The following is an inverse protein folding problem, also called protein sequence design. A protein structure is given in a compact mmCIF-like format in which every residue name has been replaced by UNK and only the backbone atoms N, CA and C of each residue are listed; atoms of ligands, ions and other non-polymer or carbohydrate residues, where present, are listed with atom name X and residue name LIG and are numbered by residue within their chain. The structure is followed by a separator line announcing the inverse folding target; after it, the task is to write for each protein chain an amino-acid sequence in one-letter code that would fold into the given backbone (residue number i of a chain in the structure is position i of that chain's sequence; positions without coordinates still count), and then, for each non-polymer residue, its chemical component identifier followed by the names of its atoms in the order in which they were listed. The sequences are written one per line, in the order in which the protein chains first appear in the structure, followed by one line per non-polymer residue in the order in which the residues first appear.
data_IF_883508715120
#
_entry.id   IF_883508715120
#
_cell.length_a   1.000
_cell.length_b   1.000
_cell.length_c   1.000
_cell.angle_alpha   90.00
_cell.angle_beta   90.00
_cell.angle_gamma   90.00
#
_symmetry.space_group_name_H-M   'P 1'
#
loop_
_entity.id
_entity.type
_entity.pdbx_description
1 polymer ?
#
# COMPACT_ATOMS: atom_id res chain seq x y z
N UNK A 1 -6.83 -20.85 -17.14
CA UNK A 1 -7.42 -20.04 -16.07
C UNK A 1 -6.86 -20.54 -14.68
N UNK A 2 -5.76 -20.28 -13.64
CA UNK A 2 -5.57 -20.82 -12.87
C UNK A 2 -6.19 -19.52 -11.74
N UNK A 3 -7.05 -19.97 -10.81
CA UNK A 3 -7.89 -19.32 -10.02
C UNK A 3 -6.53 -18.58 -9.24
N UNK A 4 -6.59 -17.17 -8.67
CA UNK A 4 -5.41 -16.74 -8.08
C UNK A 4 -6.17 -16.95 -6.52
N UNK A 5 -5.82 -18.23 -6.04
CA UNK A 5 -5.87 -18.16 -4.42
C UNK A 5 -4.93 -16.86 -4.06
N UNK A 6 -5.60 -16.01 -2.95
CA UNK A 6 -4.90 -14.86 -2.75
C UNK A 6 -4.36 -15.66 -1.38
N UNK A 7 -2.92 -15.81 -1.38
CA UNK A 7 -2.28 -16.23 -0.24
C UNK A 7 -3.15 -16.04 0.88
N UNK A 8 -3.63 -16.64 2.33
CA UNK A 8 -4.04 -16.03 3.54
C UNK A 8 -3.15 -15.14 3.76
N UNK A 9 -4.34 -14.09 4.25
CA UNK A 9 -3.38 -12.56 5.00
C UNK A 9 -2.98 -13.30 5.85
N UNK A 10 -1.85 -13.53 6.37
CA UNK A 10 -1.53 -13.49 7.64
C UNK A 10 -2.17 -12.81 8.94
N UNK A 11 -2.45 -13.58 9.80
CA UNK A 11 -3.44 -12.88 10.62
C UNK A 11 -2.66 -12.07 11.91
N UNK A 12 -1.74 -12.06 11.81
CA UNK A 12 -0.59 -11.50 12.38
C UNK A 12 0.15 -10.21 11.79
N UNK A 13 -0.45 -9.82 10.61
CA UNK A 13 -0.37 -8.88 9.57
C UNK A 13 -1.74 -7.51 9.91
N UNK A 14 -2.97 -8.53 10.51
CA UNK A 14 -3.93 -7.23 10.85
C UNK A 14 -3.65 -7.03 12.09
N UNK A 15 -3.28 -8.06 13.48
CA UNK A 15 -3.19 -7.23 14.60
C UNK A 15 -1.95 -6.49 14.32
N UNK A 16 -0.80 -6.59 13.68
CA UNK A 16 0.25 -5.60 13.43
C UNK A 16 -0.35 -4.01 13.27
N UNK A 17 -1.17 -3.96 12.30
CA UNK A 17 -2.20 -3.01 12.35
C UNK A 17 -2.91 -2.61 13.21
N UNK A 18 -3.76 -3.08 13.85
CA UNK A 18 -4.64 -2.88 15.02
C UNK A 18 -3.69 -2.38 15.95
N UNK A 19 -2.74 -3.21 16.57
CA UNK A 19 -2.20 -2.52 17.48
C UNK A 19 -1.23 -1.43 17.26
N UNK A 20 -0.61 -0.73 15.74
CA UNK A 20 0.00 0.31 15.19
C UNK A 20 -1.04 1.27 15.80
N UNK A 21 -2.66 0.88 15.24
CA UNK A 21 -3.54 1.93 15.12
C UNK A 21 -3.84 2.58 16.77
N UNK A 22 -3.50 1.79 17.52
CA UNK A 22 -3.89 1.95 19.16
C UNK A 22 -2.44 2.11 19.97
N UNK A 23 -1.41 2.82 18.88
CA UNK A 23 -0.19 3.23 19.94
C UNK A 23 0.75 2.01 20.27
N UNK A 24 0.45 0.77 20.42
CA UNK A 24 0.85 -0.59 20.92
C UNK A 24 2.14 -0.79 20.00
N UNK A 25 2.93 0.08 19.99
CA UNK A 25 4.39 -0.05 19.05
C UNK A 25 5.21 -1.55 19.38
N UNK A 26 5.29 -2.04 20.68
CA UNK A 26 5.54 -2.95 20.73
C UNK A 26 4.74 -4.54 20.40
N UNK A 27 3.61 -4.42 20.42
CA UNK A 27 2.21 -5.78 20.23
C UNK A 27 2.69 -5.41 18.68
N UNK A 28 2.74 -4.07 17.98
CA UNK A 28 2.23 -4.42 16.54
C UNK A 28 3.44 -4.46 15.66
N UNK A 29 4.92 -4.31 16.28
CA UNK A 29 6.18 -4.78 16.02
C UNK A 29 6.66 -6.57 16.25
N UNK A 30 5.60 -7.05 17.23
CA UNK A 30 5.96 -8.31 17.38
C UNK A 30 5.03 -9.14 16.41
N UNK A 31 3.74 -8.71 16.48
CA UNK A 31 3.50 -8.89 15.34
C UNK A 31 3.58 -8.98 13.81
N UNK A 32 3.84 -8.00 13.51
CA UNK A 32 4.19 -7.94 12.26
C UNK A 32 5.76 -8.50 11.92
N UNK A 33 6.21 -8.73 13.05
CA UNK A 33 7.77 -9.95 12.91
C UNK A 33 7.07 -11.56 12.07
N UNK A 34 5.97 -11.80 13.43
CA UNK A 34 5.43 -13.14 12.79
C UNK A 34 4.60 -13.09 11.58
N UNK A 35 4.22 -12.06 11.08
CA UNK A 35 3.81 -11.75 10.04
C UNK A 35 4.82 -12.20 8.72
N UNK A 36 5.90 -11.58 9.15
CA UNK A 36 6.95 -11.13 7.90
C UNK A 36 7.43 -12.91 7.73
N UNK A 37 7.86 -13.48 8.54
CA UNK A 37 8.09 -15.48 8.19
C UNK A 37 6.91 -16.26 7.41
N UNK A 38 5.87 -15.37 7.43
CA UNK A 38 5.17 -16.13 6.66
C UNK A 38 4.84 -15.73 5.70
N UNK A 39 4.90 -14.13 5.42
CA UNK A 39 4.78 -13.78 4.05
C UNK A 39 6.19 -13.95 3.23
N UNK A 40 6.95 -13.74 3.58
CA UNK A 40 8.92 -14.35 3.30
C UNK A 40 8.27 -15.60 2.01
N UNK A 41 8.19 -16.93 3.18
CA UNK A 41 8.00 -18.12 2.63
C UNK A 41 6.83 -17.95 1.55
N UNK A 42 5.96 -17.41 2.04
CA UNK A 42 4.84 -17.44 0.53
C UNK A 42 5.43 -16.33 -1.17
N UNK A 43 6.07 -15.24 -0.77
CA UNK A 43 6.58 -14.76 -2.02
C UNK A 43 7.79 -16.04 -2.08
N UNK A 44 8.64 -16.85 -1.63
CA UNK A 44 9.88 -17.32 -2.46
C UNK A 44 8.75 -18.08 -2.71
N UNK A 45 7.83 -19.15 -2.52
CA UNK A 45 7.14 -19.99 -3.39
C UNK A 45 6.44 -19.39 -4.29
N UNK A 46 6.18 -17.81 -4.49
CA UNK A 46 5.62 -17.27 -5.41
C UNK A 46 6.38 -15.91 -6.31
N UNK A 47 7.40 -16.30 -6.86
CA UNK A 47 8.59 -14.99 -6.70
C UNK A 47 7.89 -13.46 -7.62
N UNK A 48 6.84 -14.03 -8.20
CA UNK A 48 6.24 -12.98 -9.56
C UNK A 48 5.08 -12.71 -9.24
N UNK A 49 4.11 -12.80 -7.68
CA UNK A 49 3.40 -12.51 -7.52
C UNK A 49 3.24 -11.60 -6.88
N UNK A 50 2.30 -10.18 -7.42
CA UNK A 50 2.50 -8.74 -7.18
C UNK A 50 1.74 -8.42 -6.00
N UNK A 51 0.85 -9.67 -5.68
CA UNK A 51 -0.05 -9.05 -4.31
C UNK A 51 1.65 -9.83 -2.61
N UNK A 52 2.13 -10.79 -3.04
CA UNK A 52 2.79 -10.61 -1.83
C UNK A 52 3.95 -9.65 -1.92
N UNK A 53 4.38 -9.19 -2.93
CA UNK A 53 4.84 -8.14 -2.99
C UNK A 53 4.97 -7.10 -2.27
N UNK A 54 3.55 -7.05 -2.37
CA UNK A 54 2.62 -5.36 -1.27
C UNK A 54 2.73 -5.96 0.09
N UNK A 55 2.17 -7.25 -0.06
CA UNK A 55 2.10 -7.39 1.71
C UNK A 55 3.14 -7.73 2.35
N UNK A 56 4.62 -7.98 1.90
CA UNK A 56 6.07 -8.09 2.37
C UNK A 56 6.26 -6.55 2.73
N UNK A 57 6.06 -5.89 1.42
CA UNK A 57 6.49 -4.41 1.83
C UNK A 57 5.86 -4.16 2.97
N UNK A 58 4.68 -4.11 3.01
CA UNK A 58 3.62 -3.28 4.20
C UNK A 58 4.14 -3.98 5.33
N UNK A 59 4.83 -5.14 5.43
CA UNK A 59 5.16 -5.39 6.88
C UNK A 59 6.50 -4.98 7.16
N UNK A 60 7.19 -4.96 5.91
CA UNK A 60 8.75 -3.77 6.49
C UNK A 60 8.59 -2.92 6.46
N UNK A 61 7.44 -2.20 6.09
CA UNK A 61 7.32 -0.63 6.54
C UNK A 61 7.03 -0.40 8.02
N UNK A 62 5.85 -1.10 8.57
CA UNK A 62 5.23 -1.68 9.85
C UNK A 62 6.36 -1.94 10.58
N UNK A 63 7.63 -2.72 10.11
CA UNK A 63 9.04 -2.98 10.96
C UNK A 63 9.76 -1.61 10.83
N UNK A 64 9.51 -1.00 10.08
CA UNK A 64 10.69 0.11 10.11
C UNK A 64 11.88 -0.19 8.65
N UNK A 65 11.48 -1.05 8.20
CA UNK A 65 12.43 -1.14 7.16
C UNK A 65 12.39 -0.72 6.10
N UNK A 66 12.81 0.55 5.76
CA UNK A 66 11.64 1.44 4.71
C UNK A 66 12.02 0.69 3.38
N UNK A 67 13.94 0.88 3.26
CA UNK A 67 14.18 0.21 2.04
C UNK A 67 13.39 -0.83 1.56
N UNK A 68 13.66 -1.95 1.81
CA UNK A 68 13.30 -3.09 1.85
C UNK A 68 11.76 -2.89 1.10
N UNK A 69 10.99 -2.34 2.16
CA UNK A 69 9.42 -1.60 1.86
C UNK A 69 9.43 -1.08 0.53
N UNK A 70 9.61 -0.22 -0.14
CA UNK A 70 9.93 0.47 -1.20
C UNK A 70 10.80 -0.25 -2.17
N UNK A 71 11.54 -1.21 -2.26
CA UNK A 71 12.29 -2.29 -3.04
C UNK A 71 10.96 -3.54 -3.71
N UNK A 72 10.64 -3.72 -2.90
CA UNK A 72 9.06 -4.67 -2.79
C UNK A 72 7.75 -3.96 -3.53
N UNK A 73 7.45 -2.74 -2.56
CA UNK A 73 6.22 -2.16 -2.93
C UNK A 73 6.57 -1.62 -4.85
N UNK A 74 7.74 -1.74 -5.23
CA UNK A 74 7.61 -1.09 -6.74
C UNK A 74 8.04 -2.37 -7.62
N UNK A 75 8.59 -3.30 -7.22
CA UNK A 75 8.47 -4.96 -7.57
C UNK A 75 7.10 -5.37 -8.17
N UNK A 76 6.01 -4.93 -7.15
CA UNK A 76 4.82 -5.30 -7.22
C UNK A 76 4.30 -4.34 -8.31
N UNK A 77 4.04 -2.96 -8.63
CA UNK A 77 4.36 -2.31 -9.88
C UNK A 77 4.39 -2.97 -11.00
N UNK A 78 5.93 -3.38 -10.85
CA UNK A 78 6.55 -4.08 -12.26
C UNK A 78 6.68 -5.13 -12.87
N UNK A 79 5.83 -6.04 -11.78
CA UNK A 79 5.18 -7.54 -12.26
C UNK A 79 3.92 -7.22 -13.35
N UNK A 80 2.83 -6.37 -12.40
CA UNK A 80 1.80 -6.32 -12.82
C UNK A 80 0.94 -4.62 -12.74
N UNK A 81 1.83 -4.08 -14.20
CA UNK A 81 1.98 -2.50 -14.36
C UNK A 81 0.41 -2.41 -15.10
N UNK A 82 0.01 -1.17 -14.81
CA UNK A 82 -1.97 -0.64 -14.89
C UNK A 82 -1.56 -0.83 -16.81
N UNK A 83 -0.65 -1.10 -17.68
CA UNK A 83 -0.81 -0.99 -18.91
C UNK A 83 -0.55 -2.39 -19.20
N UNK A 84 -0.76 -3.51 -18.26
CA UNK A 84 -1.01 -4.85 -18.74
C UNK A 84 -2.35 -5.31 -18.05
N UNK A 85 -2.54 -4.54 -16.70
CA UNK A 85 -3.75 -4.90 -15.92
C UNK A 85 -4.67 -3.80 -15.44
N UNK A 86 -5.33 -2.72 -16.59
CA UNK A 86 -6.27 -1.44 -16.42
C UNK A 86 -7.09 -1.62 -14.44
N UNK A 87 -7.23 -3.32 -13.83
CA UNK A 87 -7.94 -2.84 -13.14
C UNK A 87 -7.22 -3.10 -11.80
N UNK A 88 -6.17 -4.18 -12.14
CA UNK A 88 -5.24 -4.60 -10.73
C UNK A 88 -4.10 -3.47 -10.47
N UNK A 89 -3.44 -3.38 -11.45
CA UNK A 89 -2.42 -2.32 -11.79
C UNK A 89 -2.58 -0.94 -10.60
N UNK A 90 -3.92 -0.22 -10.75
CA UNK A 90 -3.46 0.84 -10.14
C UNK A 90 -4.20 0.88 -8.36
N UNK A 91 -4.48 -0.89 -8.05
CA UNK A 91 -4.56 -1.28 -6.35
C UNK A 91 -3.15 -1.25 -6.21
N UNK A 92 -1.99 -1.88 -6.73
CA UNK A 92 -0.93 -1.81 -6.92
C UNK A 92 0.02 -0.41 -6.30
N UNK A 93 -0.56 0.43 -7.81
CA UNK A 93 -0.23 1.54 -7.05
C UNK A 93 -0.04 2.43 -5.99
N UNK A 94 -1.79 2.26 -5.65
CA UNK A 94 -2.22 2.95 -4.10
C UNK A 94 -1.31 2.00 -2.95
N UNK A 95 -1.03 0.61 -3.20
CA UNK A 95 -0.55 0.11 -2.45
C UNK A 95 0.88 0.48 -2.30
N UNK A 96 1.75 0.76 -3.45
CA UNK A 96 3.15 1.70 -3.07
C UNK A 96 2.82 3.11 -2.89
N UNK A 97 1.81 3.86 -2.90
CA UNK A 97 1.61 4.58 -2.02
C UNK A 97 1.63 4.94 -0.94
N UNK A 98 0.89 3.39 -0.01
CA UNK A 98 0.81 3.19 1.64
C UNK A 98 1.49 2.89 1.99
N UNK A 99 2.62 2.60 1.39
CA UNK A 99 4.41 2.21 1.93
C UNK A 99 4.37 2.99 2.11
N UNK A 100 5.04 4.17 0.82
CA UNK A 100 5.46 5.37 0.93
C UNK A 100 5.14 6.22 1.90
N UNK A 101 3.75 6.35 2.17
CA UNK A 101 3.48 7.07 3.32
C UNK A 101 3.89 6.58 4.53
N UNK A 102 3.91 5.30 4.98
CA UNK A 102 4.03 4.70 6.27
C UNK A 102 5.61 4.80 6.30
N UNK A 103 6.12 4.77 5.78
CA UNK A 103 8.01 4.75 5.47
C UNK A 103 8.81 6.63 5.51
N UNK A 104 7.77 7.48 5.49
CA UNK A 104 7.99 8.78 5.35
C UNK A 104 7.81 9.59 3.98
N UNK A 105 7.86 8.45 3.16
CA UNK A 105 8.04 9.38 1.85
C UNK A 105 7.05 9.76 1.04
N UNK A 106 6.55 11.13 2.08
CA UNK A 106 5.06 12.03 1.59
C UNK A 106 5.00 12.21 0.08
N UNK A 107 6.30 12.57 -0.38
CA UNK A 107 6.22 13.25 -1.73
C UNK A 107 5.93 12.23 -2.49
N UNK A 108 6.73 11.52 -3.12
CA UNK A 108 6.51 10.33 -3.39
C UNK A 108 5.13 9.62 -3.26
N UNK A 109 4.59 9.07 -2.14
CA UNK A 109 2.92 8.94 -2.02
C UNK A 109 1.90 9.74 -3.01
N UNK A 110 2.00 11.22 -2.50
CA UNK A 110 1.34 12.29 -2.86
C UNK A 110 1.35 12.35 -4.73
N UNK A 111 2.71 11.71 -5.04
CA UNK A 111 2.39 11.74 -6.77
C UNK A 111 2.09 10.92 -7.16
N UNK A 112 2.01 9.46 -6.55
CA UNK A 112 0.99 8.04 -6.93
C UNK A 112 -0.13 8.51 -6.70
N UNK A 113 -0.34 9.18 -5.71
CA UNK A 113 -2.32 9.47 -5.49
C UNK A 113 -2.91 10.26 -6.30
N UNK A 114 -2.07 10.90 -7.08
CA UNK A 114 -2.64 12.38 -7.91
C UNK A 114 -2.52 11.69 -8.84
N UNK A 115 -1.65 10.47 -9.38
CA UNK A 115 -2.17 9.80 -10.28
C UNK A 115 -3.19 9.17 -10.58
N UNK A 116 -3.00 8.47 -9.36
CA UNK A 116 -4.56 7.75 -9.03
C UNK A 116 -5.61 8.44 -9.24
N UNK A 117 -6.04 9.48 -8.63
CA UNK A 117 -7.01 10.17 -9.20
C UNK A 117 -7.38 10.73 -10.36
N UNK A 118 -6.53 10.12 -11.17
CA UNK A 118 -6.45 10.47 -13.08
C UNK A 118 -7.11 9.29 -13.96
N UNK A 119 -6.57 7.88 -13.30
CA UNK A 119 -7.73 6.76 -13.79
C UNK A 119 -8.75 6.16 -13.33
N UNK A 120 -9.31 5.63 -14.37
CA UNK A 120 -10.44 4.95 -13.78
C UNK A 120 -11.01 4.01 -12.50
N UNK A 121 -9.72 3.37 -12.82
CA UNK A 121 -9.94 2.17 -11.62
C UNK A 121 -9.12 2.63 -10.64
N UNK A 122 -8.58 4.17 -10.13
CA UNK A 122 -7.89 4.50 -9.33
C UNK A 122 -8.70 4.93 -8.01
N UNK A 123 -8.37 5.68 -6.99
CA UNK A 123 -8.92 6.01 -6.19
C UNK A 123 -9.79 7.17 -6.47
N UNK A 124 -10.61 7.62 -5.54
CA UNK A 124 -11.64 8.72 -5.41
C UNK A 124 -10.72 9.89 -4.10
N UNK A 125 -11.11 11.32 -4.50
CA UNK A 125 -10.95 12.50 -3.62
C UNK A 125 -11.37 11.76 -2.26
N UNK A 126 -13.22 11.45 -1.96
CA UNK A 126 -13.68 10.96 -0.91
C UNK A 126 -12.92 9.73 -0.18
N UNK A 127 -12.15 8.85 -0.99
CA UNK A 127 -11.70 7.78 -0.27
C UNK A 127 -10.71 8.32 0.65
N UNK A 128 -9.70 9.20 -0.46
CA UNK A 128 -8.46 9.60 0.35
C UNK A 128 -8.83 10.99 1.60
N UNK A 129 -10.10 11.55 1.58
CA UNK A 129 -10.06 11.84 2.97
C UNK A 129 -10.58 11.63 4.08
N UNK A 130 -11.55 9.75 4.18
CA UNK A 130 -11.92 9.04 4.67
C UNK A 130 -10.86 8.42 5.18
N UNK A 131 -9.97 7.43 4.72
CA UNK A 131 -8.70 6.49 4.59
C UNK A 131 -8.08 7.06 5.81
N UNK A 132 -7.77 6.51 7.28
CA UNK A 132 -6.96 7.46 7.76
C UNK A 132 -5.22 6.59 7.53
N UNK A 133 -5.48 5.65 6.76
CA UNK A 133 -3.63 5.72 5.93
C UNK A 133 -3.11 6.66 5.96
N UNK A 134 -3.61 8.56 5.21
CA UNK A 134 -3.47 9.00 4.71
C UNK A 134 -2.87 10.20 6.03
N UNK A 135 -3.63 9.62 6.98
CA UNK A 135 -3.21 11.09 8.14
C UNK A 135 -1.77 11.81 8.16
N UNK A 136 -1.15 10.95 7.95
CA UNK A 136 0.32 11.93 7.89
C UNK A 136 0.79 12.51 7.18
N UNK A 137 0.09 12.51 5.99
CA UNK A 137 -0.40 13.06 4.71
C UNK A 137 -1.12 14.68 4.95
N UNK A 138 -1.72 14.57 6.08
CA UNK A 138 -3.21 15.59 6.06
C UNK A 138 -2.81 17.16 5.86
N UNK A 139 -1.37 17.35 6.83
CA UNK A 139 -1.02 18.57 6.71
C UNK A 139 0.17 19.07 5.75
N UNK A 140 0.21 18.01 4.63
CA UNK A 140 0.57 18.41 3.70
C UNK A 140 0.39 19.09 2.50
N UNK A 141 0.44 20.65 2.23
CA UNK A 141 -0.11 21.35 1.26
C UNK A 141 -0.55 20.61 -0.15
N UNK A 142 0.32 20.21 -0.71
CA UNK A 142 0.22 19.45 -1.93
C UNK A 142 -0.83 18.28 -1.38
N UNK A 143 -1.15 17.16 -0.96
CA UNK A 143 -1.91 16.48 -0.37
C UNK A 143 -3.44 17.55 -0.14
N UNK A 144 -3.47 18.39 0.46
CA UNK A 144 -4.79 19.18 1.29
C UNK A 144 -5.21 19.64 -0.50
N UNK A 145 -4.55 19.96 -1.37
CA UNK A 145 -4.62 20.41 -2.91
C UNK A 145 -5.67 19.24 -4.06
N UNK A 146 -5.08 18.19 -3.73
CA UNK A 146 -5.44 17.16 -4.08
C UNK A 146 -6.84 16.65 -3.67
N UNK A 147 -7.01 16.91 -2.72
CA UNK A 147 -8.55 16.36 -1.69
C UNK A 147 -9.18 18.00 -1.78
N UNK A 148 -9.08 18.95 -2.06
CA UNK A 148 -10.21 20.12 -2.35
C UNK A 148 -10.27 20.14 -3.31
N UNK A 149 -9.95 19.46 -4.73
CA UNK A 149 -10.35 19.58 -5.75
C UNK A 149 -11.37 18.50 -6.11
N UNK A 150 -13.02 19.66 -6.50
CA UNK A 150 -13.84 18.41 -6.51
C UNK A 150 -13.67 17.53 -7.92
N UNK A 151 -13.89 16.16 -7.99
CA UNK A 151 -13.68 15.57 -9.17
C UNK A 151 -14.52 16.17 -10.29
N UNK A 152 -13.68 16.96 -11.39
CA UNK A 152 -15.07 17.26 -12.75
C UNK A 152 -15.71 16.10 -12.59
N UNK A 153 -16.91 16.34 -12.76
CA UNK A 153 -17.83 15.29 -13.37
C UNK A 153 -18.00 15.67 -15.08
N UNK A 154 -17.02 14.86 -15.55
CA UNK A 154 -16.63 14.46 -16.81
C UNK A 154 -17.68 14.02 -17.95
N UNK A 155 -18.48 14.28 -17.73
CA UNK A 155 -19.06 13.81 -19.44
C UNK A 155 -20.15 12.53 -19.34
#
# INVERSE_FOLDING_TARGET
MRGATSAPLPKAFLAGQIYHAMGDDQKARAAFEEAREVAERALAASPDDASRHVLVGLIYAGLGRNEEALREGKRAVEILPESKDAFNGPILVVSLARIQTIIGDHEGAIALLQHSLSVSAGMTVNELRLDPTWDPLRDNPRFQKLVAEEPSNGG
#
